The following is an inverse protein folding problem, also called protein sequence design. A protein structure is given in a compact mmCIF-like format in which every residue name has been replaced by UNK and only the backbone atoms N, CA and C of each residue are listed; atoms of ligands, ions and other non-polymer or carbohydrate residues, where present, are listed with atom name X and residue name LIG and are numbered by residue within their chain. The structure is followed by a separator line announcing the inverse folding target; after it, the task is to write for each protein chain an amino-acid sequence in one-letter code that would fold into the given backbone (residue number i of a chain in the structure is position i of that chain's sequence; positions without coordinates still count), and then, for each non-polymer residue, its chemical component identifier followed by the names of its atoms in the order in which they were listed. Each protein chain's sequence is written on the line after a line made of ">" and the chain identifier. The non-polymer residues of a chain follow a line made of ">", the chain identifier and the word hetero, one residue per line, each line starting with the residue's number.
data_IF_055204809148
#
_entry.id   IF_055204809148
#
_cell.length_a   1.000
_cell.length_b   1.000
_cell.length_c   1.000
_cell.angle_alpha   90.00
_cell.angle_beta   90.00
_cell.angle_gamma   90.00
#
_symmetry.space_group_name_H-M   'P 1'
#
loop_
_entity.id
_entity.type
_entity.pdbx_description
1 polymer ?
#
# COMPACT_ATOMS: atom_id res chain seq x y z
N UNK A 1 12.57 22.90 -10.10
CA UNK A 1 13.89 22.77 -9.60
C UNK A 1 13.90 23.58 -8.49
N UNK A 2 13.06 24.13 -7.70
CA UNK A 2 13.01 24.45 -6.29
C UNK A 2 12.37 23.43 -5.16
N UNK A 3 11.53 23.32 -5.57
CA UNK A 3 10.42 22.41 -4.69
C UNK A 3 11.47 20.95 -4.25
N UNK A 4 11.91 20.24 -5.17
CA UNK A 4 13.03 19.37 -5.07
C UNK A 4 14.15 18.75 -3.75
N UNK A 5 14.78 20.18 -4.67
CA UNK A 5 15.46 20.45 -2.83
C UNK A 5 15.29 20.87 -1.60
N UNK A 6 14.12 21.77 -1.44
CA UNK A 6 13.64 22.19 -0.11
C UNK A 6 12.53 20.35 0.48
N UNK A 7 12.35 19.18 -0.35
CA UNK A 7 11.83 17.90 -0.27
C UNK A 7 12.96 16.90 0.53
N UNK A 8 14.04 16.98 -0.24
CA UNK A 8 15.28 16.62 0.16
C UNK A 8 15.76 16.70 1.29
N UNK A 9 15.97 17.89 2.03
CA UNK A 9 16.50 18.39 3.15
C UNK A 9 15.14 17.89 4.59
N UNK A 10 14.18 17.14 4.12
CA UNK A 10 13.01 17.22 5.07
C UNK A 10 12.52 15.93 5.15
N UNK A 11 13.59 14.50 4.44
CA UNK A 11 13.49 12.91 4.47
C UNK A 11 12.84 12.44 5.97
N UNK A 12 13.79 12.90 6.92
CA UNK A 12 13.39 12.38 8.51
C UNK A 12 12.12 13.17 9.04
N UNK A 13 11.36 13.94 8.36
CA UNK A 13 10.71 14.96 9.22
C UNK A 13 9.57 14.40 8.79
N UNK A 14 8.93 13.65 10.43
CA UNK A 14 7.53 13.36 10.48
C UNK A 14 6.01 13.85 10.33
N UNK A 15 5.24 13.38 9.57
CA UNK A 15 4.10 13.88 9.84
C UNK A 15 2.89 13.85 10.76
N UNK A 16 2.92 14.91 11.69
CA UNK A 16 2.52 15.27 12.99
C UNK A 16 1.66 16.43 12.69
N UNK A 17 1.14 16.69 11.50
CA UNK A 17 0.14 17.46 11.60
C UNK A 17 -1.06 16.64 10.47
N UNK A 18 -0.83 15.59 9.77
CA UNK A 18 -1.64 14.68 9.66
C UNK A 18 -2.45 13.93 10.81
N UNK A 19 -3.62 13.71 11.15
CA UNK A 19 -3.89 12.89 12.17
C UNK A 19 -3.96 11.38 11.79
N UNK A 20 -3.60 10.57 12.89
CA UNK A 20 -2.89 9.26 12.53
C UNK A 20 -1.68 8.64 11.80
N UNK A 21 -1.06 9.66 10.98
CA UNK A 21 0.35 9.62 10.90
C UNK A 21 1.80 9.91 10.69
N UNK A 22 1.62 10.14 12.66
CA UNK A 22 3.06 10.80 13.32
C UNK A 22 4.02 10.27 13.23
N UNK A 23 3.70 8.73 12.69
CA UNK A 23 5.19 7.83 12.44
C UNK A 23 5.54 7.57 10.80
N UNK A 24 5.10 8.40 10.40
CA UNK A 24 5.19 8.62 9.09
C UNK A 24 6.44 9.74 8.92
N UNK A 25 7.25 9.33 7.86
CA UNK A 25 7.96 10.30 7.63
C UNK A 25 8.01 10.86 6.05
N UNK A 26 8.72 11.87 5.82
CA UNK A 26 8.46 12.52 4.54
C UNK A 26 8.84 11.65 3.12
N UNK A 27 10.00 10.86 3.59
CA UNK A 27 10.32 9.62 2.46
C UNK A 27 9.23 8.43 2.78
N UNK A 28 8.81 8.00 3.34
CA UNK A 28 7.83 6.93 3.58
C UNK A 28 6.80 7.65 2.70
N UNK A 29 6.52 8.62 2.22
CA UNK A 29 5.53 9.19 0.72
C UNK A 29 5.71 8.69 -0.07
N UNK A 30 4.88 8.17 -0.98
CA UNK A 30 4.55 7.39 -2.31
C UNK A 30 5.29 8.50 -3.72
N UNK A 31 6.14 8.05 -4.06
CA UNK A 31 6.79 9.10 -5.71
C UNK A 31 6.20 9.57 -6.12
N UNK A 32 6.04 10.67 -6.63
CA UNK A 32 5.11 11.44 -7.17
C UNK A 32 4.15 12.70 -6.26
N UNK A 33 4.22 12.16 -4.57
CA UNK A 33 3.92 13.38 -3.45
C UNK A 33 4.42 14.44 -3.24
N UNK A 34 5.30 14.14 -2.95
CA UNK A 34 6.18 15.42 -2.44
C UNK A 34 8.23 15.00 -3.25
N UNK A 35 8.35 13.91 -3.43
CA UNK A 35 9.57 13.46 -3.86
C UNK A 35 9.70 12.54 -5.04
N UNK A 36 10.59 12.25 -5.60
CA UNK A 36 10.82 11.50 -7.04
C UNK A 36 10.20 12.76 -8.14
N UNK A 37 9.93 12.00 -9.44
CA UNK A 37 9.81 12.78 -10.54
C UNK A 37 8.05 13.49 -10.77
N UNK A 38 7.97 14.87 -10.67
CA UNK A 38 6.92 15.62 -10.30
C UNK A 38 5.81 15.34 -11.18
N UNK A 39 7.06 15.74 -12.50
CA UNK A 39 6.46 15.83 -13.85
C UNK A 39 5.78 14.50 -14.79
N UNK A 40 6.15 13.34 -14.08
CA UNK A 40 5.42 11.81 -14.94
C UNK A 40 3.96 11.87 -14.77
N UNK A 41 3.89 11.39 -15.86
CA UNK A 41 2.52 11.07 -15.92
C UNK A 41 1.74 10.46 -14.74
N UNK A 42 2.35 9.60 -14.00
CA UNK A 42 1.66 8.96 -13.04
C UNK A 42 1.60 10.38 -12.21
N UNK A 43 2.70 10.55 -11.48
CA UNK A 43 2.49 11.55 -10.50
C UNK A 43 1.47 12.73 -10.72
N UNK A 44 1.06 13.39 -12.24
CA UNK A 44 0.45 14.13 -12.65
C UNK A 44 -0.98 13.70 -12.24
N UNK A 45 -1.22 12.18 -12.88
CA UNK A 45 -2.83 11.77 -13.04
C UNK A 45 -3.06 11.66 -11.13
N UNK A 46 -2.25 11.01 -10.12
CA UNK A 46 -2.19 11.03 -9.03
C UNK A 46 -2.69 12.41 -8.62
N UNK A 47 -1.88 13.67 -8.86
CA UNK A 47 -2.46 14.86 -8.02
C UNK A 47 -3.87 15.26 -9.01
N UNK A 48 -4.23 14.87 -10.09
CA UNK A 48 -5.22 15.38 -10.50
C UNK A 48 -6.17 14.90 -10.23
N UNK A 49 -6.53 13.10 -9.54
CA UNK A 49 -7.32 12.44 -9.37
C UNK A 49 -7.51 13.08 -7.66
N UNK A 50 -6.47 13.57 -6.62
CA UNK A 50 -6.27 14.10 -5.31
C UNK A 50 -7.34 15.46 -5.68
N UNK A 51 -7.40 16.17 -6.57
CA UNK A 51 -7.72 17.42 -6.57
C UNK A 51 -9.38 17.48 -7.17
N UNK A 52 -9.77 16.23 -7.88
CA UNK A 52 -10.95 15.62 -8.41
C UNK A 52 -12.02 14.83 -7.25
N UNK A 53 -11.18 13.94 -6.80
CA UNK A 53 -11.87 13.07 -5.49
C UNK A 53 -13.10 13.31 -4.71
N UNK A 54 -12.91 15.07 -4.35
CA UNK A 54 -14.09 15.74 -3.73
C UNK A 54 -15.30 15.81 -4.25
N UNK A 55 -15.42 15.59 -5.92
CA UNK A 55 -16.66 15.75 -6.41
C UNK A 55 -17.33 14.30 -6.46
N UNK A 56 -16.84 13.27 -5.91
CA UNK A 56 -17.39 11.90 -6.10
C UNK A 56 -18.22 11.98 -5.14
N UNK A 57 -19.61 10.82 -5.27
CA UNK A 57 -20.57 10.66 -4.83
C UNK A 57 -19.99 9.76 -3.28
N UNK A 58 -18.80 9.23 -3.38
CA UNK A 58 -18.96 8.27 -2.33
C UNK A 58 -17.35 7.56 -3.07
N UNK A 59 -16.47 7.60 -2.17
CA UNK A 59 -15.33 7.16 -2.04
C UNK A 59 -15.30 5.71 -1.11
N UNK A 60 -15.18 4.37 -1.81
CA UNK A 60 -14.59 3.10 -1.47
C UNK A 60 -13.49 3.08 -1.43
N UNK A 61 -13.32 2.64 -0.38
CA UNK A 61 -11.96 1.95 0.52
C UNK A 61 -12.08 0.14 0.93
N UNK A 62 -10.91 -0.26 0.10
CA UNK A 62 -10.51 -1.65 0.36
C UNK A 62 -9.64 -2.09 2.24
N UNK A 63 -10.91 -1.30 2.87
CA UNK A 63 -10.49 -1.61 4.24
C UNK A 63 -11.09 -1.40 5.15
N UNK A 64 -10.79 -1.86 6.32
CA UNK A 64 -12.11 -2.10 7.57
C UNK A 64 -11.92 -0.55 8.43
N UNK A 65 -12.77 0.28 9.34
CA UNK A 65 -12.92 1.19 9.67
C UNK A 65 -12.11 1.18 10.95
N UNK A 66 -11.91 -0.20 12.21
CA UNK A 66 -11.57 -0.49 12.99
C UNK A 66 -9.93 -0.65 12.78
N UNK A 67 -9.44 -0.91 11.45
CA UNK A 67 -8.09 -1.05 11.40
C UNK A 67 -7.13 0.13 11.86
N UNK A 68 -8.03 1.70 11.38
CA UNK A 68 -7.24 2.65 11.67
C UNK A 68 -8.28 3.95 12.16
N UNK A 69 -8.74 3.88 13.17
CA UNK A 69 -10.05 4.74 13.30
C UNK A 69 -9.54 6.40 13.35
N UNK A 70 -8.61 6.86 13.64
CA UNK A 70 -8.09 7.92 13.58
C UNK A 70 -7.97 8.34 12.18
N UNK A 71 -7.54 7.61 11.01
CA UNK A 71 -7.25 8.11 9.65
C UNK A 71 -9.18 8.41 9.45
N UNK A 72 -9.47 6.83 9.35
CA UNK A 72 -10.72 6.48 8.88
C UNK A 72 -11.67 8.07 9.13
N UNK A 73 -12.03 8.53 10.20
CA UNK A 73 -12.32 9.75 10.63
C UNK A 73 -12.11 11.15 10.07
N UNK A 74 -11.01 10.83 10.02
CA UNK A 74 -9.92 12.88 9.21
C UNK A 74 -10.45 12.50 8.01
N UNK A 75 -10.69 11.54 7.35
CA UNK A 75 -10.83 10.93 6.34
C UNK A 75 -12.17 11.60 5.63
N UNK A 76 -13.23 10.87 6.76
CA UNK A 76 -14.79 10.97 6.77
C UNK A 76 -14.76 12.66 7.12
N UNK A 77 -14.06 13.26 7.71
CA UNK A 77 -14.01 14.73 8.34
C UNK A 77 -13.54 15.83 7.41
N UNK A 78 -12.69 15.08 6.63
CA UNK A 78 -12.31 16.35 5.44
C UNK A 78 -12.86 16.18 3.90
N UNK A 79 -12.97 15.25 4.03
CA UNK A 79 -13.62 14.63 2.77
C UNK A 79 -15.23 15.18 2.33
N UNK A 80 -15.50 15.90 1.67
CA UNK A 80 -17.02 15.90 1.30
C UNK A 80 -17.90 14.89 0.83
N UNK A 81 -17.13 14.00 -0.21
CA UNK A 81 -18.15 12.79 -0.14
C UNK A 81 -18.33 11.74 0.81
N UNK A 82 -19.16 10.90 0.52
CA UNK A 82 -19.08 10.06 1.91
C UNK A 82 -17.83 8.44 1.45
N UNK A 83 -17.12 8.44 2.44
CA UNK A 83 -15.81 7.75 2.51
C UNK A 83 -16.77 6.40 3.04
N UNK A 84 -16.24 4.99 2.72
CA UNK A 84 -16.88 3.94 2.95
C UNK A 84 -15.86 2.89 2.99
N UNK A 85 -15.40 2.23 4.16
CA UNK A 85 -14.83 1.44 4.21
C UNK A 85 -15.24 0.13 4.10
N UNK A 86 -15.09 -0.54 2.51
CA UNK A 86 -16.17 -1.99 1.85
C UNK A 86 -14.96 -3.06 2.04
N UNK A 87 -13.92 -2.99 2.50
CA UNK A 87 -13.19 -4.52 2.96
C UNK A 87 -12.90 -5.13 4.33
N UNK A 88 -12.15 -5.72 4.45
CA UNK A 88 -11.06 -6.66 3.55
C UNK A 88 -11.97 -7.48 2.57
N UNK A 89 -11.54 -7.39 1.01
CA UNK A 89 -12.42 -8.14 0.00
C UNK A 89 -12.25 -8.82 -0.06
N UNK A 90 -10.85 -9.95 0.37
CA UNK A 90 -10.91 -11.07 0.69
C UNK A 90 -11.71 -12.25 1.63
N UNK A 91 -12.59 -10.87 2.49
CA UNK A 91 -13.00 -12.02 3.62
C UNK A 91 -14.44 -11.81 3.39
N UNK A 92 -14.62 -10.61 2.57
CA UNK A 92 -16.46 -10.13 1.82
C UNK A 92 -16.48 -10.57 0.61
N UNK A 93 -15.95 -10.83 -0.29
CA UNK A 93 -16.39 -11.43 -1.77
C UNK A 93 -16.37 -12.91 -1.37
N UNK A 94 -16.79 -13.58 -2.42
CA UNK A 94 -16.83 -15.13 -2.46
C UNK A 94 -15.31 -15.21 -3.29
N UNK A 95 -15.23 -16.31 -2.63
CA UNK A 95 -13.82 -17.07 -3.41
C UNK A 95 -14.03 -16.96 -5.29
N UNK A 96 -13.29 -16.37 -5.70
CA UNK A 96 -13.14 -16.42 -7.09
C UNK A 96 -13.98 -18.33 -8.12
N UNK A 97 -14.48 -17.96 -8.44
CA UNK A 97 -15.00 -18.73 -10.01
C UNK A 97 -13.87 -19.52 -10.63
N UNK A 98 -13.03 -18.52 -10.77
CA UNK A 98 -11.49 -19.21 -11.14
C UNK A 98 -11.10 -20.25 -10.65
N UNK A 99 -10.93 -21.40 -10.81
CA UNK A 99 -9.87 -22.41 -10.11
C UNK A 99 -8.86 -21.60 -9.70
N UNK A 100 -8.37 -21.56 -8.79
CA UNK A 100 -7.11 -21.28 -8.23
C UNK A 100 -6.01 -22.30 -8.46
N UNK A 101 -5.15 -22.32 -9.46
CA UNK A 101 -4.27 -22.96 -10.05
C UNK A 101 -2.94 -23.04 -8.76
N UNK A 102 -3.66 -24.43 -7.81
CA UNK A 102 -2.14 -24.91 -7.50
C UNK A 102 -1.30 -25.92 -8.27
N UNK A 103 -0.48 -24.95 -9.32
CA UNK A 103 0.00 -25.74 -10.13
C UNK A 103 1.25 -26.78 -9.72
N UNK A 104 1.51 -26.70 -8.58
CA UNK A 104 2.89 -26.66 -7.97
C UNK A 104 2.66 -27.69 -6.87
N UNK A 105 1.57 -28.05 -6.51
CA UNK A 105 0.90 -28.66 -5.03
C UNK A 105 1.51 -28.04 -3.97
N UNK A 106 1.39 -26.69 -4.02
CA UNK A 106 1.65 -25.82 -2.53
C UNK A 106 0.91 -26.16 -1.36
N UNK A 107 -0.50 -26.58 -1.57
CA UNK A 107 -1.16 -26.23 -0.57
C UNK A 107 -0.99 -27.99 -0.05
N UNK A 108 -0.90 -29.26 -0.63
CA UNK A 108 -0.26 -30.63 -0.36
C UNK A 108 0.53 -30.53 0.20
N UNK A 109 1.82 -29.68 -0.18
CA UNK A 109 3.23 -30.08 0.27
C UNK A 109 3.33 -29.19 2.31
N UNK A 110 2.01 -28.24 2.29
CA UNK A 110 2.26 -27.30 3.15
C UNK A 110 1.46 -28.21 4.32
N UNK A 111 0.22 -28.93 3.92
CA UNK A 111 -0.42 -30.03 5.16
C UNK A 111 0.75 -30.58 5.54
N UNK A 112 1.98 -30.85 5.21
CA UNK A 112 3.07 -31.68 5.25
C UNK A 112 3.89 -31.17 6.91
N UNK A 113 3.83 -30.13 7.03
CA UNK A 113 4.92 -28.87 7.28
C UNK A 113 3.99 -28.63 9.10
N UNK A 114 4.91 -28.45 10.18
CA UNK A 114 4.34 -28.28 11.03
C UNK A 114 3.75 -27.18 11.29
N UNK A 115 2.68 -26.82 12.22
CA UNK A 115 2.16 -25.35 12.25
C UNK A 115 3.00 -24.08 12.43
N UNK A 116 2.44 -23.08 11.85
CA UNK A 116 3.46 -21.89 11.83
C UNK A 116 5.14 -22.15 11.67
N UNK A 117 5.30 -22.96 10.79
CA UNK A 117 6.87 -23.80 10.34
C UNK A 117 7.73 -22.69 9.11
N UNK A 118 6.35 -22.39 8.26
CA UNK A 118 6.74 -22.03 6.82
C UNK A 118 6.63 -20.53 6.66
N UNK A 119 7.98 -19.77 5.90
CA UNK A 119 7.76 -18.50 5.74
C UNK A 119 7.18 -18.95 4.21
N UNK A 120 6.19 -17.54 4.31
CA UNK A 120 5.62 -16.89 2.79
C UNK A 120 6.75 -16.00 2.45
N UNK A 121 7.29 -15.82 1.02
CA UNK A 121 8.20 -14.50 0.40
C UNK A 121 7.50 -14.74 -0.86
N UNK A 122 6.85 -13.09 -0.90
CA UNK A 122 6.28 -12.87 -2.14
C UNK A 122 6.59 -10.99 -2.56
N UNK A 123 6.66 -11.17 -3.61
CA UNK A 123 7.20 -9.21 -3.52
C UNK A 123 6.03 -8.72 -4.39
N UNK A 124 4.91 -9.70 -4.78
CA UNK A 124 3.60 -8.76 -5.29
C UNK A 124 3.89 -9.39 -6.33
N UNK A 125 2.93 -8.46 -7.33
CA UNK A 125 3.02 -8.97 -9.04
C UNK A 125 3.69 -8.17 -10.43
N UNK A 126 4.16 -7.21 -9.49
CA UNK A 126 5.01 -6.36 -10.55
C UNK A 126 6.56 -5.72 -9.97
N UNK A 127 7.25 -5.86 -8.59
CA UNK A 127 8.28 -5.65 -7.93
C UNK A 127 9.32 -6.96 -8.52
N UNK A 128 10.51 -6.66 -8.95
CA UNK A 128 11.65 -7.79 -9.28
C UNK A 128 12.91 -6.92 -8.73
N UNK A 129 13.39 -7.86 -7.22
CA UNK A 129 14.41 -7.52 -6.65
C UNK A 129 15.42 -8.13 -8.00
N UNK A 130 16.73 -7.16 -7.66
CA UNK A 130 17.91 -7.57 -8.24
C UNK A 130 18.63 -8.69 -8.39
N UNK A 131 19.44 -9.22 -8.63
CA UNK A 131 20.18 -10.48 -8.54
C UNK A 131 20.58 -10.57 -7.26
N UNK A 132 21.26 -9.14 -6.66
CA UNK A 132 22.07 -9.24 -5.54
C UNK A 132 21.11 -9.40 -4.54
N UNK A 133 20.34 -8.90 -4.60
CA UNK A 133 19.04 -9.28 -3.45
C UNK A 133 18.39 -10.27 -3.41
N UNK A 134 18.17 -10.95 -4.43
CA UNK A 134 17.64 -12.51 -4.78
C UNK A 134 18.57 -13.34 -3.84
N UNK A 135 19.95 -13.30 -3.93
CA UNK A 135 21.07 -13.70 -3.59
C UNK A 135 21.19 -13.27 -2.16
N UNK A 136 21.05 -12.14 -1.87
CA UNK A 136 21.35 -12.07 -0.09
C UNK A 136 19.84 -12.40 0.53
N UNK A 137 18.77 -12.54 -0.15
CA UNK A 137 17.59 -13.43 0.36
C UNK A 137 18.26 -14.96 0.71
N UNK A 138 18.51 -15.61 -0.21
CA UNK A 138 18.65 -16.94 -0.76
C UNK A 138 19.23 -17.31 0.39
N UNK A 139 20.83 -16.55 0.57
CA UNK A 139 21.40 -16.97 2.13
C UNK A 139 20.98 -16.69 3.48
N UNK A 140 20.04 -15.50 3.32
CA UNK A 140 19.66 -15.48 4.60
C UNK A 140 18.09 -15.99 5.03
N UNK A 141 18.05 -17.45 3.58
CA UNK A 141 16.90 -18.22 3.52
C UNK A 141 17.61 -19.84 4.10
N UNK A 142 18.73 -20.04 4.00
CA UNK A 142 19.56 -20.63 4.01
C UNK A 142 20.19 -20.99 5.42
#
# INVERSE_FOLDING_TARGET
>A
TMYTENAESRKDQVLNFIPGMSKIRVEDLPQGVVMGNQESFFSQMLHQVGRVITHATAICINSCEELNPTITLDLKAKLPPKVLCVGPYNLILPPSSTPSLDENNCLAWLDQQEANSVAYVSFGSFARPSPSEIFALAQGLE
#
